data_IF_928911607415
#
_entry.id   IF_928911607415
#
_cell.length_a   1.000
_cell.length_b   1.000
_cell.length_c   1.000
_cell.angle_alpha   90.00
_cell.angle_beta   90.00
_cell.angle_gamma   90.00
#
_symmetry.space_group_name_H-M   'P 1'
#
loop_
_entity.id
_entity.type
_entity.pdbx_description
1 polymer ?
#
# COMPACT_ATOMS: atom_id res chain seq x y z
N UNK A 1 -2.09 -10.95 -7.66
CA UNK A 1 -1.06 -10.01 -8.62
C UNK A 1 -0.37 -11.09 -9.17
N UNK A 2 0.13 -10.41 -10.38
CA UNK A 2 0.45 -11.13 -12.02
C UNK A 2 1.59 -10.94 -12.12
N UNK A 3 2.31 -10.17 -11.98
CA UNK A 3 3.33 -9.15 -12.13
C UNK A 3 4.43 -8.37 -10.94
N UNK A 4 5.80 -8.69 -10.73
CA UNK A 4 6.14 -7.90 -9.28
C UNK A 4 7.51 -7.69 -10.11
N UNK A 5 7.85 -5.94 -9.50
CA UNK A 5 9.04 -5.91 -9.51
C UNK A 5 9.81 -5.08 -8.05
N UNK A 6 10.94 -4.43 -7.73
CA UNK A 6 11.81 -4.15 -6.92
C UNK A 6 11.93 -2.56 -7.29
N UNK A 7 11.71 -1.29 -6.61
CA UNK A 7 12.14 -0.05 -7.35
C UNK A 7 13.85 -0.29 -6.84
N UNK A 8 14.50 0.19 -8.12
CA UNK A 8 15.93 0.41 -8.28
C UNK A 8 16.14 1.56 -7.22
N UNK A 9 17.09 1.08 -6.58
CA UNK A 9 18.35 1.48 -5.86
C UNK A 9 18.95 3.08 -6.44
N UNK A 10 18.06 4.40 -6.94
CA UNK A 10 18.14 4.98 -7.42
C UNK A 10 17.53 6.68 -7.09
N UNK A 11 17.66 6.46 -5.39
CA UNK A 11 17.47 7.42 -5.30
C UNK A 11 15.77 8.12 -5.06
N UNK A 12 15.16 6.83 -5.96
CA UNK A 12 13.93 7.77 -5.53
C UNK A 12 13.44 7.06 -4.67
N UNK A 13 11.89 7.87 -3.72
CA UNK A 13 11.53 7.91 -2.44
C UNK A 13 10.79 6.28 -2.39
N UNK A 14 10.36 5.79 -3.28
CA UNK A 14 10.46 4.02 -3.34
C UNK A 14 11.65 3.28 -3.21
N UNK A 15 12.44 2.83 -3.64
CA UNK A 15 13.44 2.99 -3.51
C UNK A 15 13.73 1.52 -2.73
N UNK A 16 13.35 -0.01 -3.00
CA UNK A 16 13.53 -1.16 -2.36
C UNK A 16 12.33 -1.64 -1.95
N UNK A 17 10.94 -0.75 -2.51
CA UNK A 17 9.88 -0.96 -2.39
C UNK A 17 9.32 -1.92 -3.64
N UNK A 18 8.15 -2.66 -3.32
CA UNK A 18 7.39 -3.84 -4.43
C UNK A 18 6.69 -3.41 -5.30
N UNK A 19 7.08 -3.13 -6.26
CA UNK A 19 4.97 -2.79 -7.03
C UNK A 19 4.33 -4.44 -7.46
N UNK A 20 3.78 -4.60 -7.59
CA UNK A 20 2.50 -5.32 -7.97
C UNK A 20 1.66 -4.95 -9.09
N UNK A 21 1.40 -6.09 -9.83
CA UNK A 21 0.38 -5.85 -11.47
C UNK A 21 -1.02 -6.22 -11.01
N UNK A 22 -1.82 -5.80 -10.64
CA UNK A 22 -3.27 -6.48 -10.63
C UNK A 22 -4.12 -6.04 -12.08
N UNK A 23 -4.52 -6.76 -12.38
CA UNK A 23 -4.98 -7.14 -13.60
C UNK A 23 -6.56 -6.81 -13.79
N UNK A 24 -7.41 -7.29 -13.08
CA UNK A 24 -8.82 -7.16 -12.76
C UNK A 24 -9.67 -5.68 -12.39
N UNK A 25 -8.71 -5.11 -11.13
CA UNK A 25 -8.87 -3.84 -11.07
C UNK A 25 -7.72 -2.84 -11.67
N UNK A 26 -7.11 -3.09 -12.52
CA UNK A 26 -6.27 -2.29 -13.17
C UNK A 26 -5.67 -1.21 -12.89
N UNK A 27 -4.34 -1.72 -12.26
CA UNK A 27 -3.82 -0.62 -10.82
C UNK A 27 -2.63 -1.71 -10.65
N UNK A 28 -1.58 -0.65 -10.03
CA UNK A 28 -0.26 -1.21 -9.46
C UNK A 28 -0.79 -1.23 -8.18
N UNK A 29 0.18 -1.38 -7.30
CA UNK A 29 -0.07 -1.89 -5.58
C UNK A 29 1.73 -1.57 -5.49
N UNK A 30 1.91 -0.80 -4.12
CA UNK A 30 3.06 -0.58 -3.96
C UNK A 30 3.25 -1.62 -2.47
N UNK A 31 3.82 -2.28 -2.10
CA UNK A 31 4.53 -3.16 -0.97
C UNK A 31 5.58 -2.69 -0.03
N UNK A 32 5.39 -2.55 1.38
CA UNK A 32 6.85 -2.55 1.57
C UNK A 32 6.63 -3.61 3.01
N UNK A 33 7.89 -4.42 3.07
CA UNK A 33 8.11 -5.91 3.96
C UNK A 33 9.07 -4.98 5.31
N UNK A 34 8.97 -5.86 6.25
CA UNK A 34 9.99 -5.95 7.20
C UNK A 34 10.03 -7.25 7.99
N UNK A 35 11.48 -7.68 8.12
CA UNK A 35 11.69 -8.71 9.62
C UNK A 35 11.54 -8.15 10.87
N UNK A 36 10.25 -8.89 11.25
CA UNK A 36 10.13 -9.03 13.20
C UNK A 36 10.31 -10.23 13.49
N UNK A 37 11.57 -10.40 14.43
CA UNK A 37 11.80 -11.44 15.58
C UNK A 37 11.84 -12.62 14.32
N UNK A 38 12.76 -12.35 12.79
CA UNK A 38 12.86 -13.59 12.16
C UNK A 38 11.41 -13.75 11.13
N UNK A 39 10.40 -12.87 11.45
CA UNK A 39 9.18 -13.49 10.19
C UNK A 39 9.06 -12.39 9.36
N UNK A 40 8.73 -12.31 8.05
CA UNK A 40 8.54 -11.54 7.06
C UNK A 40 6.76 -11.20 7.50
N UNK A 41 7.14 -9.89 7.36
CA UNK A 41 5.38 -9.57 7.13
C UNK A 41 5.45 -7.68 6.61
N UNK A 42 5.06 -7.14 6.54
CA UNK A 42 4.56 -5.98 5.83
C UNK A 42 3.23 -5.40 5.33
N UNK A 43 3.12 -4.31 4.41
CA UNK A 43 1.37 -3.91 4.17
C UNK A 43 2.07 -3.59 2.59
N UNK A 44 0.64 -3.11 2.12
CA UNK A 44 0.57 -3.11 0.63
C UNK A 44 -0.19 -1.81 0.39
N UNK A 45 -0.44 -0.93 -0.65
CA UNK A 45 -0.69 0.68 -0.79
C UNK A 45 -1.18 0.53 -1.85
N UNK A 46 -2.50 1.27 -2.48
CA UNK A 46 -2.60 1.53 -4.14
C UNK A 46 -1.14 2.56 -4.12
N UNK A 47 -0.45 2.14 -5.33
CA UNK A 47 0.30 3.34 -6.11
C UNK A 47 -0.89 3.79 -7.00
N UNK A 48 -1.55 3.74 -7.56
CA UNK A 48 -2.34 4.35 -8.61
C UNK A 48 -3.75 3.56 -8.57
N UNK A 49 -4.70 4.49 -8.42
CA UNK A 49 -6.39 4.29 -9.02
C UNK A 49 -6.94 4.81 -10.35
N UNK A 50 -8.00 3.78 -11.08
CA UNK A 50 -8.97 4.34 -11.99
C UNK A 50 -9.58 5.33 -11.18
N UNK A 51 -9.92 6.89 -11.80
CA UNK A 51 -10.67 7.87 -11.34
C UNK A 51 -10.27 8.40 -9.59
N UNK A 52 -8.96 8.13 -9.29
CA UNK A 52 -8.97 8.58 -8.10
C UNK A 52 -7.41 9.42 -8.12
N UNK A 53 -6.59 8.94 -8.69
CA UNK A 53 -5.04 9.19 -9.17
C UNK A 53 -5.20 10.02 -10.86
N UNK A 54 -5.31 11.48 -10.35
CA UNK A 54 -5.05 12.16 -12.03
C UNK A 54 -3.61 11.15 -12.98
N UNK A 55 -4.05 10.55 -13.79
CA UNK A 55 -2.99 10.21 -14.78
C UNK A 55 -3.36 9.33 -15.72
N UNK A 56 -2.66 8.69 -16.73
CA UNK A 56 -3.12 7.91 -17.80
C UNK A 56 -4.72 6.72 -17.62
N UNK A 57 -5.54 7.56 -18.31
CA UNK A 57 -6.73 6.53 -18.73
C UNK A 57 -6.27 5.10 -18.22
N UNK A 58 -6.18 4.15 -17.55
CA UNK A 58 -7.06 2.59 -17.73
C UNK A 58 -5.63 1.96 -18.12
N UNK A 59 -4.86 1.57 -17.42
CA UNK A 59 -3.88 0.11 -17.54
C UNK A 59 -5.00 -0.72 -18.18
N UNK A 60 -4.68 -1.45 -19.41
CA UNK A 60 -5.70 -2.19 -20.03
C UNK A 60 -5.38 -4.06 -19.66
N UNK A 61 -4.85 -4.47 -17.85
CA UNK A 61 -4.62 -5.36 -17.17
C UNK A 61 -3.58 -5.37 -16.90
N UNK A 62 -2.67 -5.24 -15.99
CA UNK A 62 -1.57 -4.89 -15.79
C UNK A 62 -0.54 -6.71 -15.33
N UNK A 63 0.22 -7.07 -16.08
CA UNK A 63 0.80 -8.37 -16.14
C UNK A 63 2.41 -8.40 -15.70
N UNK A 64 3.27 -7.50 -16.37
CA UNK A 64 4.44 -7.14 -15.70
C UNK A 64 4.93 -5.96 -15.56
N UNK A 65 6.18 -5.58 -15.02
CA UNK A 65 6.85 -4.62 -14.57
C UNK A 65 7.85 -4.86 -14.40
N UNK A 66 8.58 -3.79 -15.15
CA UNK A 66 9.94 -3.55 -15.58
C UNK A 66 10.48 -1.98 -15.01
N UNK A 67 12.13 -1.81 -15.11
CA UNK A 67 12.91 -0.75 -15.22
C UNK A 67 13.71 -1.02 -16.03
N UNK A 68 13.45 0.51 -16.46
CA UNK A 68 15.13 0.98 -17.38
C UNK A 68 16.25 0.97 -16.75
N UNK A 69 17.55 1.26 -17.24
CA UNK A 69 18.75 2.41 -16.46
C UNK A 69 18.33 3.32 -16.07
N UNK A 70 17.66 4.29 -16.62
CA UNK A 70 17.24 5.62 -16.44
C UNK A 70 16.67 5.84 -15.66
N UNK A 71 16.14 4.50 -14.64
CA UNK A 71 14.84 4.58 -14.01
C UNK A 71 13.05 4.56 -13.98
N UNK A 72 12.72 5.06 -15.73
CA UNK A 72 12.06 4.86 -15.78
C UNK A 72 11.06 3.34 -15.61
N UNK A 73 9.48 3.43 -15.37
CA UNK A 73 9.11 2.16 -14.87
C UNK A 73 8.28 2.00 -16.36
N UNK A 74 7.89 0.52 -16.68
CA UNK A 74 7.51 0.16 -17.98
C UNK A 74 6.32 -1.15 -17.22
N UNK A 75 5.53 -0.72 -17.74
CA UNK A 75 3.87 -1.89 -17.35
C UNK A 75 3.86 -2.50 -18.59
N UNK A 76 3.76 -3.81 -18.72
CA UNK A 76 2.92 -4.67 -20.12
C UNK A 76 1.77 -4.77 -19.27
N UNK A 77 0.44 -4.74 -20.44
CA UNK A 77 -1.30 -5.15 -19.60
C UNK A 77 -1.17 -5.76 -21.02
N UNK A 78 -2.30 -6.48 -20.82
CA UNK A 78 -3.32 -7.28 -21.44
C UNK A 78 -4.92 -6.83 -21.04
N UNK A 79 -5.40 -7.00 -22.17
CA UNK A 79 -6.91 -6.75 -21.94
C UNK A 79 -7.61 -8.17 -22.41
N UNK A 80 -7.64 -8.20 -23.57
CA UNK A 80 -7.91 -9.68 -24.48
C UNK A 80 -6.72 -10.51 -24.71
N UNK A 81 -6.36 -12.25 -24.19
CA UNK A 81 -5.42 -12.51 -25.06
C UNK A 81 -5.75 -13.65 -26.14
N UNK A 82 -6.98 -13.04 -26.94
CA UNK A 82 -7.38 -13.82 -28.21
C UNK A 82 -7.72 -15.03 -27.83
N UNK A 83 -7.94 -15.46 -26.94
CA UNK A 83 -8.60 -16.90 -26.64
C UNK A 83 -9.67 -16.81 -27.46
N UNK A 84 -9.57 -18.16 -28.15
CA UNK A 84 -10.59 -18.68 -29.08
C UNK A 84 -11.05 -17.47 -30.43
N UNK A 85 -9.80 -17.44 -30.45
CA UNK A 85 -10.01 -16.16 -32.12
C UNK A 85 -10.41 -15.01 -31.50
N UNK A 86 -10.34 -14.30 -30.86
CA UNK A 86 -10.57 -13.00 -30.18
C UNK A 86 -9.14 -12.29 -30.21
N UNK A 87 -9.37 -10.59 -30.69
CA UNK A 87 -8.42 -9.50 -30.68
C UNK A 87 -7.16 -9.79 -29.27
N UNK A 88 -6.40 -9.78 -29.64
CA UNK A 88 -4.97 -9.70 -29.16
C UNK A 88 -5.00 -8.19 -28.15
N UNK A 89 -5.52 -7.91 -27.60
CA UNK A 89 -5.52 -6.58 -27.26
C UNK A 89 -4.26 -6.04 -25.73
N UNK A 90 -3.57 -5.10 -25.67
CA UNK A 90 -3.05 -5.05 -24.29
C UNK A 90 -2.24 -3.75 -24.79
N UNK A 91 -1.21 -3.08 -23.92
CA UNK A 91 -0.71 -2.01 -23.86
C UNK A 91 0.59 -1.86 -23.50
N UNK A 92 2.09 -1.15 -23.45
CA UNK A 92 3.09 -1.35 -22.14
C UNK A 92 3.43 0.47 -22.49
N UNK A 93 2.81 0.94 -20.92
CA UNK A 93 2.85 1.83 -20.37
C UNK A 93 4.14 2.02 -19.72
N UNK A 94 5.14 3.72 -20.35
CA UNK A 94 5.71 3.84 -19.92
C UNK A 94 5.44 5.26 -18.52
N UNK A 95 6.26 5.17 -17.60
CA UNK A 95 5.31 6.07 -16.30
C UNK A 95 6.93 6.27 -16.33
N UNK A 96 7.16 7.78 -16.02
CA UNK A 96 8.92 8.50 -16.43
C UNK A 96 8.06 9.25 -14.84
N UNK A 97 9.11 8.88 -14.00
CA UNK A 97 9.18 9.69 -12.42
C UNK A 97 9.64 11.24 -12.54
N UNK A 98 8.52 12.19 -12.19
CA UNK A 98 8.61 13.39 -11.91
C UNK A 98 9.18 13.48 -10.29
N UNK A 99 9.29 15.34 -10.03
CA UNK A 99 9.56 14.99 -8.90
C UNK A 99 8.54 15.50 -7.80
N UNK A 100 6.77 15.51 -8.57
CA UNK A 100 5.35 15.95 -7.43
C UNK A 100 4.97 14.81 -7.70
N UNK A 101 5.20 13.78 -6.70
CA UNK A 101 4.63 13.06 -5.89
C UNK A 101 3.38 13.41 -4.78
N UNK A 102 2.42 13.43 -4.97
CA UNK A 102 1.71 13.21 -4.03
C UNK A 102 2.01 13.01 -2.33
N UNK A 103 2.19 13.97 -1.30
CA UNK A 103 2.26 13.28 -0.10
C UNK A 103 1.42 12.25 0.42
N UNK A 104 1.68 11.27 1.14
CA UNK A 104 0.67 10.06 1.40
C UNK A 104 1.98 9.18 2.28
N UNK A 105 0.82 7.77 2.92
CA UNK A 105 1.28 6.89 3.24
C UNK A 105 2.38 6.77 2.54
N UNK A 106 3.90 6.11 3.02
CA UNK A 106 5.25 5.87 2.29
C UNK A 106 5.72 4.38 3.05
N UNK A 107 5.54 4.28 4.23
CA UNK A 107 5.39 3.08 5.26
C UNK A 107 4.49 2.78 6.17
N UNK A 108 4.37 1.40 6.54
CA UNK A 108 3.25 0.91 8.20
C UNK A 108 4.14 0.03 8.14
N UNK A 109 4.80 0.30 9.33
CA UNK A 109 5.70 -0.92 9.96
C UNK A 109 4.68 -1.30 11.52
N UNK A 110 5.17 -2.55 12.01
CA UNK A 110 4.06 -2.39 13.60
C UNK A 110 5.39 -1.99 14.73
N UNK A 111 4.69 -1.92 15.50
CA UNK A 111 5.23 -1.62 16.53
C UNK A 111 4.69 -2.29 17.77
N UNK A 112 5.00 -2.67 18.64
CA UNK A 112 4.91 -3.26 20.07
C UNK A 112 3.31 -2.92 20.31
N UNK A 113 3.07 -1.24 20.64
CA UNK A 113 1.73 -0.85 20.64
C UNK A 113 0.92 -1.05 19.83
N UNK A 114 1.29 -0.92 18.34
CA UNK A 114 -0.16 -0.83 17.23
C UNK A 114 1.27 -0.48 15.97
N UNK A 115 1.03 0.35 15.24
CA UNK A 115 1.93 0.58 13.97
C UNK A 115 2.77 1.91 13.82
N UNK A 116 3.43 2.27 13.20
CA UNK A 116 4.17 3.40 12.67
C UNK A 116 3.78 3.70 10.98
N UNK A 117 3.29 5.04 11.11
CA UNK A 117 3.11 5.06 9.90
C UNK A 117 3.72 6.30 9.12
N UNK A 118 4.48 6.21 8.14
CA UNK A 118 5.86 6.96 7.65
C UNK A 118 4.84 8.07 6.64
N UNK A 119 5.39 8.97 6.26
CA UNK A 119 4.73 9.44 4.76
C UNK A 119 6.06 10.28 4.12
N UNK A 120 5.60 10.49 3.32
CA UNK A 120 6.17 10.97 2.24
C UNK A 120 7.30 12.29 2.40
N UNK A 121 6.57 13.48 2.85
CA UNK A 121 5.73 14.89 3.42
C UNK A 121 5.82 14.93 4.83
N UNK A 122 6.10 15.56 5.66
CA UNK A 122 5.56 16.33 7.06
C UNK A 122 3.91 16.56 6.97
N UNK A 123 2.94 15.81 7.42
CA UNK A 123 1.53 16.40 7.72
C UNK A 123 1.69 16.75 8.85
N UNK A 124 0.01 17.80 8.90
CA UNK A 124 -0.17 18.42 10.18
C UNK A 124 -0.18 17.88 11.29
N UNK A 125 0.71 17.71 12.43
CA UNK A 125 0.89 17.46 13.77
C UNK A 125 -0.36 17.63 14.70
N UNK A 126 -1.23 18.76 14.43
CA UNK A 126 -2.26 18.63 15.35
C UNK A 126 -3.58 17.98 15.23
N UNK A 127 -3.24 17.80 13.57
CA UNK A 127 -4.83 16.63 12.96
C UNK A 127 -3.61 15.26 12.98
N UNK A 128 -2.59 15.00 13.28
CA UNK A 128 -1.72 13.95 13.51
C UNK A 128 -2.12 13.57 14.43
N UNK A 129 -2.00 14.45 15.77
CA UNK A 129 -2.24 13.40 16.89
C UNK A 129 -3.94 13.36 17.63
N UNK A 130 -4.76 13.64 16.56
CA UNK A 130 -6.19 13.10 16.73
C UNK A 130 -6.18 11.51 16.37
N UNK A 131 -6.85 10.97 17.19
CA UNK A 131 -7.08 9.25 17.12
C UNK A 131 -8.41 9.73 16.30
N UNK A 132 -9.14 10.08 16.10
CA UNK A 132 -10.40 10.16 15.10
C UNK A 132 -9.99 9.75 14.02
N UNK A 133 -8.71 10.76 13.35
CA UNK A 133 -8.21 10.67 11.82
C UNK A 133 -7.33 9.08 11.65
N UNK A 134 -7.50 8.24 12.33
CA UNK A 134 -7.32 6.93 11.97
C UNK A 134 -8.15 5.54 12.09
N UNK A 135 -8.61 4.79 11.40
CA UNK A 135 -9.47 4.06 11.27
C UNK A 135 -9.01 2.21 10.95
N UNK A 136 -9.24 1.47 12.32
CA UNK A 136 -8.72 0.36 11.67
C UNK A 136 -9.32 -0.40 11.63
N UNK A 137 -9.79 -1.26 10.67
CA UNK A 137 -10.29 -2.92 11.09
C UNK A 137 -9.41 -4.34 11.09
N UNK A 138 -9.85 -5.07 11.15
CA UNK A 138 -8.81 -6.39 11.42
C UNK A 138 -9.78 -7.56 11.08
N UNK A 139 -9.31 -8.53 10.09
CA UNK A 139 -9.82 -9.71 9.77
C UNK A 139 -8.80 -11.20 9.39
N UNK A 140 -9.18 -12.13 9.05
CA UNK A 140 -8.02 -13.27 8.84
C UNK A 140 -8.88 -13.76 8.15
N UNK A 141 -8.54 -15.18 7.30
CA UNK A 141 -8.93 -15.79 6.65
C UNK A 141 -8.42 -17.18 7.00
N UNK A 142 -9.53 -18.34 7.30
CA UNK A 142 -9.24 -19.99 7.69
C UNK A 142 -9.12 -20.84 6.25
N UNK A 143 -8.19 -21.18 6.08
CA UNK A 143 -8.21 -21.92 4.84
C UNK A 143 -9.18 -23.32 5.24
N UNK A 144 -10.14 -23.51 4.17
CA UNK A 144 -11.15 -24.80 4.04
C UNK A 144 -10.85 -25.60 3.09
N UNK A 145 -9.88 -25.40 1.96
CA UNK A 145 -9.41 -26.29 0.74
C UNK A 145 -10.62 -25.90 -0.69
N UNK A 146 -11.37 -24.67 -0.14
CA UNK A 146 -12.17 -24.21 -1.45
C UNK A 146 -10.89 -23.35 -2.27
N UNK A 147 -11.52 -23.16 -3.73
CA UNK A 147 -10.49 -22.26 -4.33
C UNK A 147 -11.22 -20.74 -3.62
N UNK A 148 -11.76 -20.56 -2.94
CA UNK A 148 -12.07 -19.26 -2.43
C UNK A 148 -12.36 -19.32 -1.17
N UNK A 149 -11.65 -18.82 -0.33
CA UNK A 149 -11.75 -18.62 1.23
C UNK A 149 -12.75 -17.25 1.23
N UNK A 150 -13.62 -17.11 2.40
CA UNK A 150 -14.36 -15.79 2.58
C UNK A 150 -13.11 -15.37 3.61
N UNK A 151 -13.32 -14.07 4.24
CA UNK A 151 -12.97 -13.30 5.14
C UNK A 151 -13.54 -13.86 6.26
N UNK A 152 -12.91 -13.52 7.38
CA UNK A 152 -13.41 -14.45 8.68
C UNK A 152 -12.87 -13.36 9.91
N UNK A 153 -13.50 -13.62 11.20
CA UNK A 153 -12.46 -12.99 12.48
C UNK A 153 -12.65 -11.44 12.30
N UNK A 154 -13.08 -10.67 12.04
CA UNK A 154 -13.77 -9.32 11.59
C UNK A 154 -13.68 -9.00 12.61
N UNK A 155 -12.50 -7.64 13.42
CA UNK A 155 -12.83 -7.41 14.70
C UNK A 155 -12.32 -5.08 14.28
N UNK A 156 -12.37 -4.29 15.01
CA UNK A 156 -12.50 -3.20 15.07
C UNK A 156 -11.23 -2.93 16.02
N UNK A 157 -9.81 -2.77 16.21
CA UNK A 157 -9.01 -2.14 16.80
C UNK A 157 -9.56 -0.86 17.15
N UNK A 158 -9.81 -0.57 18.60
CA UNK A 158 -9.63 0.96 18.86
C UNK A 158 -8.16 2.18 19.09
N UNK A 159 -7.71 2.93 18.14
CA UNK A 159 -6.89 3.51 18.26
C UNK A 159 -6.52 4.30 20.22
N UNK A 160 -5.64 3.94 20.48
CA UNK A 160 -5.72 4.74 22.00
C UNK A 160 -5.26 5.98 22.03
N UNK A 161 -3.94 6.30 21.28
CA UNK A 161 -3.57 7.38 20.68
C UNK A 161 -2.92 7.35 19.35
N UNK A 162 -2.31 8.83 19.48
CA UNK A 162 -1.92 8.88 18.09
C UNK A 162 -0.59 10.00 18.12
N UNK A 163 0.62 9.46 17.92
CA UNK A 163 2.13 10.30 18.60
C UNK A 163 2.39 10.73 16.71
N UNK A 164 2.56 11.49 16.10
CA UNK A 164 3.41 12.47 15.17
C UNK A 164 4.67 12.58 15.89
N UNK A 165 6.09 12.48 15.43
CA UNK A 165 6.92 12.79 15.18
C UNK A 165 7.69 14.20 15.51
N UNK A 166 8.31 14.85 15.48
CA UNK A 166 9.01 15.97 15.65
C UNK A 166 9.23 16.42 14.26
N UNK A 167 9.59 16.21 13.22
CA UNK A 167 9.57 16.29 11.88
C UNK A 167 8.28 16.12 11.44
N UNK A 168 7.41 15.81 12.13
CA UNK A 168 5.88 15.32 11.47
C UNK A 168 6.19 14.37 9.95
N UNK A 169 6.83 13.29 10.02
CA UNK A 169 6.58 12.68 9.13
C UNK A 169 6.66 11.08 9.57
N UNK A 170 6.09 10.99 10.60
CA UNK A 170 5.74 9.79 11.67
C UNK A 170 4.97 9.77 12.39
N UNK A 171 3.70 9.10 11.97
CA UNK A 171 2.69 8.81 13.54
C UNK A 171 2.71 7.47 14.03
N UNK A 172 3.09 7.51 15.39
CA UNK A 172 3.04 6.30 16.19
C UNK A 172 1.51 5.89 16.78
N UNK A 173 0.94 5.00 16.52
CA UNK A 173 -0.40 4.25 16.94
C UNK A 173 -0.28 3.77 17.92
N UNK A 174 -1.11 3.97 18.88
CA UNK A 174 -1.04 2.97 20.07
C UNK A 174 -2.74 2.13 19.82
N UNK A 175 -2.74 1.18 20.27
CA UNK A 175 -4.03 0.02 19.40
C UNK A 175 -4.28 -0.67 21.28
N UNK A 176 -5.52 -0.66 20.93
CA UNK A 176 -6.64 -1.63 21.56
C UNK A 176 -6.96 -2.61 20.98
N UNK A 177 -6.99 -4.28 21.02
CA UNK A 177 -7.20 -5.33 20.49
C UNK A 177 -6.58 -5.89 19.37
N UNK A 178 -5.05 -5.55 19.45
CA UNK A 178 -4.45 -6.10 18.19
C UNK A 178 -4.44 -7.42 18.16
N UNK A 179 -4.06 -7.99 17.46
CA UNK A 179 -4.17 -9.28 17.50
C UNK A 179 -3.33 -10.23 15.94
N UNK A 180 -2.17 -10.91 16.33
CA UNK A 180 -1.53 -11.71 15.19
C UNK A 180 -2.04 -12.54 14.35
N UNK A 181 -1.53 -12.68 13.15
CA UNK A 181 -2.65 -13.80 12.15
C UNK A 181 -3.98 -12.99 11.41
N UNK A 182 -3.38 -11.80 11.82
CA UNK A 182 -4.32 -10.79 10.69
C UNK A 182 -4.09 -9.92 9.88
N UNK A 183 -5.11 -9.46 8.92
CA UNK A 183 -5.02 -8.49 7.92
C UNK A 183 -5.33 -6.83 8.69
N UNK A 184 -4.71 -5.74 8.81
CA UNK A 184 -5.39 -5.13 9.05
C UNK A 184 -5.49 -3.83 7.95
N UNK A 185 -6.46 -3.39 7.82
CA UNK A 185 -7.29 -1.84 6.88
C UNK A 185 -6.85 -0.85 7.43
N UNK A 186 -6.12 -0.10 6.77
CA UNK A 186 -6.03 1.41 8.04
C UNK A 186 -5.60 2.34 7.24
N UNK A 187 -6.66 2.89 7.97
CA UNK A 187 -7.05 4.14 7.07
C UNK A 187 -7.08 5.97 7.51
N UNK A 188 -6.06 6.64 7.00
CA UNK A 188 -5.45 7.65 7.41
C UNK A 188 -6.21 8.78 6.95
N UNK A 189 -7.08 9.75 7.45
CA UNK A 189 -7.89 11.10 7.15
C UNK A 189 -7.01 11.95 7.17
N UNK A 190 -8.04 13.58 7.47
CA UNK A 190 -7.37 14.71 7.08
C UNK A 190 -6.17 14.78 8.23
N UNK A 191 -5.32 14.50 7.61
CA UNK A 191 -3.98 14.86 8.64
C UNK A 191 -3.25 15.64 7.44
N UNK A 192 -3.50 16.12 6.51
CA UNK A 192 -2.91 16.33 5.17
C UNK A 192 -2.43 18.44 5.68
N UNK A 193 -1.61 18.97 5.18
CA UNK A 193 -1.36 20.42 5.40
C UNK A 193 -2.31 21.22 4.77
N UNK A 194 -1.93 20.91 3.63
CA UNK A 194 -2.32 21.90 1.90
C UNK A 194 -3.05 20.71 1.46
N UNK A 195 -2.24 19.82 0.89
CA UNK A 195 -2.40 18.43 -0.31
C UNK A 195 -3.68 17.46 0.17
N UNK A 196 -3.89 17.02 -0.56
CA UNK A 196 -5.08 15.44 -0.35
C UNK A 196 -4.12 14.48 -0.39
N UNK A 197 -3.86 14.27 0.44
CA UNK A 197 -3.12 12.72 0.64
C UNK A 197 -3.49 11.42 -0.41
N UNK A 198 -2.33 10.93 -0.31
CA UNK A 198 -2.75 9.43 -1.72
C UNK A 198 -1.14 9.14 -1.49
N UNK A 199 -1.07 7.63 -1.13
CA UNK A 199 -2.80 6.88 -0.70
C UNK A 199 -2.78 6.80 0.42
N UNK A 200 -4.00 6.71 1.22
CA UNK A 200 -4.69 7.39 2.60
C UNK A 200 -5.12 5.73 3.27
N UNK A 201 -4.79 4.60 2.50
CA UNK A 201 -4.80 3.64 2.72
C UNK A 201 -3.92 2.44 2.40
N UNK A 202 -3.87 1.51 3.93
CA UNK A 202 -2.95 0.47 3.57
C UNK A 202 -3.44 -0.26 4.10
N UNK A 203 -2.86 -1.85 3.62
CA UNK A 203 -3.28 -3.12 4.06
C UNK A 203 -2.63 -3.80 4.96
N UNK A 204 -2.24 -4.08 6.18
CA UNK A 204 -0.78 -4.64 6.90
C UNK A 204 -1.49 -6.22 7.21
N UNK A 205 -0.36 -7.24 6.56
CA UNK A 205 -0.18 -8.16 7.76
C UNK A 205 0.22 -7.98 9.19
N UNK A 206 -0.03 -8.52 9.90
CA UNK A 206 0.49 -8.42 11.19
C UNK A 206 0.42 -10.27 11.76
N UNK A 207 2.03 -10.80 11.65
CA UNK A 207 2.40 -11.78 12.00
C UNK A 207 2.68 -12.22 12.89
N UNK A 208 3.58 -11.32 13.89
CA UNK A 208 4.34 -10.50 14.88
C UNK A 208 3.84 -9.68 15.06
N UNK A 209 4.47 -9.02 16.44
CA UNK A 209 4.37 -8.32 17.24
C UNK A 209 5.73 -7.87 17.60
N UNK A 210 6.80 -7.01 17.32
CA UNK A 210 8.00 -6.69 18.32
C UNK A 210 7.98 -6.85 19.39
N UNK A 211 8.95 -6.89 20.19
CA UNK A 211 9.13 -6.65 21.64
C UNK A 211 8.94 -5.30 22.63
#
# INVERSE_FOLDING_TARGET
MNGLAVWPDNGHPFAGQIIGAEYNGRFLIRSSVEMVDGILQGAVYPLNRPGETGGPEELLGPMCVGFSPAGDMYVGSIHDSGWLGGLNTGDIVKFTPNDQLPNGIHRVRATRGGFAIDFLRPVDRVKAADPANFKLSGYTRIWEGNYATPDSGFHSPTVLSAKPSADGKTIELTLEGLKTGHVYDITVSDVGVEERLWPTVAHYTLKRRPE
#
